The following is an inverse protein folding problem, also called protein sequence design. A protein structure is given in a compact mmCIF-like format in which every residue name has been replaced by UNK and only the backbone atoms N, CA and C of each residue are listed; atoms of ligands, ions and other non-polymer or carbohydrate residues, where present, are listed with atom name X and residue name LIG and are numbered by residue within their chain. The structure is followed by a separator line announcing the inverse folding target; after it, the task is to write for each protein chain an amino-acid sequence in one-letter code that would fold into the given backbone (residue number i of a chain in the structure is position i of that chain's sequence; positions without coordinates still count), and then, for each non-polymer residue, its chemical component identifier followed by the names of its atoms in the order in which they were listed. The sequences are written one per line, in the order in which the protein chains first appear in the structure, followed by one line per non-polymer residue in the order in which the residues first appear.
data_IF_458114926690
#
_entry.id   IF_458114926690
#
_cell.length_a   1.000
_cell.length_b   1.000
_cell.length_c   1.000
_cell.angle_alpha   90.00
_cell.angle_beta   90.00
_cell.angle_gamma   90.00
#
_symmetry.space_group_name_H-M   'P 1'
#
loop_
_entity.id
_entity.type
_entity.pdbx_description
1 polymer ?
#
# COMPACT_ATOMS: atom_id res chain seq x y z
N UNK A 1 10.54 5.85 -4.66
CA UNK A 1 9.70 5.86 -3.42
C UNK A 1 10.24 4.69 -2.71
N UNK A 2 9.92 3.45 -3.65
CA UNK A 2 9.76 2.20 -3.14
C UNK A 2 11.31 1.84 -2.90
N UNK A 3 12.48 2.07 -4.20
CA UNK A 3 14.23 1.97 -3.89
C UNK A 3 13.96 2.86 -2.71
N UNK A 4 13.85 4.06 -2.43
CA UNK A 4 14.55 5.29 -1.93
C UNK A 4 13.50 4.96 -0.14
N UNK A 5 12.66 4.06 0.44
CA UNK A 5 12.38 3.17 1.13
C UNK A 5 13.06 2.70 1.73
N UNK A 6 13.38 1.27 0.32
CA UNK A 6 14.27 0.37 0.79
C UNK A 6 15.81 0.69 0.84
N UNK A 7 16.49 1.44 -0.12
CA UNK A 7 17.89 1.41 0.61
C UNK A 7 18.07 2.11 1.90
N UNK A 8 16.77 3.08 2.46
CA UNK A 8 16.92 3.83 3.53
C UNK A 8 16.67 2.34 4.83
N UNK A 9 15.91 1.67 4.75
CA UNK A 9 16.11 0.23 5.23
C UNK A 9 16.92 -0.67 5.95
N UNK A 10 17.91 -0.79 4.42
CA UNK A 10 18.74 -1.12 4.73
C UNK A 10 20.04 -0.58 5.41
N UNK A 11 20.22 0.78 4.79
CA UNK A 11 21.28 1.55 5.73
C UNK A 11 20.88 1.40 7.28
N UNK A 12 19.60 1.56 7.57
CA UNK A 12 19.09 1.69 9.17
C UNK A 12 19.37 0.03 9.79
N UNK A 13 19.67 -0.53 9.02
CA UNK A 13 20.29 -2.06 9.73
C UNK A 13 21.33 -1.66 10.59
N UNK A 14 22.36 -1.03 10.00
CA UNK A 14 23.53 -0.10 10.48
C UNK A 14 23.38 0.14 11.53
N UNK A 15 22.09 1.01 11.88
CA UNK A 15 21.44 2.09 13.28
C UNK A 15 21.36 1.37 14.46
N UNK A 16 21.03 -0.02 14.01
CA UNK A 16 19.65 -0.36 15.13
C UNK A 16 20.39 -1.84 16.10
N UNK A 17 19.95 -1.74 16.93
CA UNK A 17 20.43 -3.31 17.78
C UNK A 17 20.24 -4.34 17.37
N UNK A 18 20.96 -5.71 17.24
CA UNK A 18 21.26 -6.91 17.03
C UNK A 18 19.93 -7.63 17.15
N UNK A 19 19.13 -6.83 18.36
CA UNK A 19 17.99 -7.43 18.49
C UNK A 19 17.39 -7.11 17.70
N UNK A 20 17.28 -6.03 16.98
CA UNK A 20 15.93 -5.34 16.77
C UNK A 20 16.31 -5.19 15.22
N UNK A 21 17.09 -5.36 14.15
CA UNK A 21 18.23 -5.95 13.12
C UNK A 21 16.94 -7.04 12.50
N UNK A 22 16.93 -7.99 13.11
CA UNK A 22 15.80 -8.79 12.28
C UNK A 22 14.53 -8.73 12.00
N UNK A 23 13.95 -7.77 12.36
CA UNK A 23 12.57 -7.03 12.31
C UNK A 23 12.95 -6.24 11.36
N UNK A 24 13.96 -5.48 11.65
CA UNK A 24 14.12 -4.23 10.15
C UNK A 24 14.13 -5.34 9.25
N UNK A 25 14.84 -6.18 9.05
CA UNK A 25 15.27 -6.99 7.71
C UNK A 25 14.57 -7.86 7.45
N UNK A 26 13.14 -8.40 8.43
CA UNK A 26 11.74 -8.51 7.99
C UNK A 26 11.25 -7.82 7.29
N UNK A 27 11.35 -6.09 7.59
CA UNK A 27 10.32 -5.26 6.78
C UNK A 27 10.98 -4.97 5.48
N UNK A 28 12.81 -4.90 5.56
CA UNK A 28 13.17 -5.05 4.32
C UNK A 28 12.95 -6.21 3.28
N UNK A 29 13.23 -7.09 3.52
CA UNK A 29 12.43 -8.20 2.76
C UNK A 29 11.19 -8.38 2.56
N UNK A 30 9.99 -7.80 2.95
CA UNK A 30 8.77 -7.51 2.54
C UNK A 30 8.58 -6.45 1.22
N UNK A 31 9.41 -5.09 1.79
CA UNK A 31 10.00 -4.01 0.58
C UNK A 31 10.04 -4.23 -0.79
N UNK A 32 11.15 -5.27 -0.60
CA UNK A 32 11.86 -6.22 -1.73
C UNK A 32 11.03 -6.51 -2.44
N UNK A 33 9.91 -7.60 -1.97
CA UNK A 33 9.01 -8.68 -2.40
C UNK A 33 8.33 -8.06 -3.01
N UNK A 34 8.00 -6.51 -2.36
CA UNK A 34 6.76 -5.82 -2.75
C UNK A 34 7.36 -5.01 -4.19
N UNK A 35 8.84 -4.81 -4.21
CA UNK A 35 9.34 -4.44 -5.37
C UNK A 35 9.14 -5.53 -6.52
N UNK A 36 9.78 -6.52 -6.29
CA UNK A 36 9.90 -7.89 -7.11
C UNK A 36 8.60 -8.25 -7.68
N UNK A 37 7.45 -7.22 -7.04
CA UNK A 37 6.12 -8.54 -8.02
C UNK A 37 5.66 -7.28 -8.91
N UNK A 38 5.84 -6.52 -8.90
CA UNK A 38 5.69 -5.10 -10.17
C UNK A 38 6.99 -5.68 -11.32
N UNK A 39 5.41 -5.38 -12.61
CA UNK A 39 6.39 -5.00 -13.78
C UNK A 39 7.19 -3.57 -13.44
N UNK A 40 8.41 -4.25 -14.16
CA UNK A 40 9.32 -3.30 -14.43
C UNK A 40 9.36 -1.73 -14.32
N UNK A 41 9.36 -0.79 -13.55
CA UNK A 41 9.18 0.58 -14.02
C UNK A 41 8.11 0.90 -13.55
N UNK A 42 6.87 -0.17 -13.73
CA UNK A 42 5.59 0.45 -13.38
C UNK A 42 4.63 0.13 -12.10
N UNK A 43 3.99 0.39 -11.90
CA UNK A 43 2.72 0.45 -11.01
C UNK A 43 2.01 -1.11 -11.14
N UNK A 44 1.61 -1.91 -12.16
CA UNK A 44 1.25 -3.08 -11.90
C UNK A 44 1.80 -4.19 -11.58
N UNK A 45 1.35 -4.82 -11.50
CA UNK A 45 2.21 -6.58 -10.73
C UNK A 45 1.87 -7.09 -12.16
N UNK A 46 3.14 -7.79 -11.48
CA UNK A 46 3.59 -8.88 -12.80
C UNK A 46 2.52 -10.55 -12.46
N UNK A 47 2.16 -10.99 -12.99
CA UNK A 47 1.04 -12.08 -12.40
C UNK A 47 2.10 -13.41 -12.34
N UNK A 48 3.33 -13.63 -12.74
CA UNK A 48 4.35 -14.98 -13.08
C UNK A 48 5.15 -14.23 -11.31
N UNK A 49 5.14 -13.31 -11.15
CA UNK A 49 6.13 -12.90 -9.78
C UNK A 49 5.38 -12.78 -9.00
N UNK A 50 3.98 -12.49 -8.79
CA UNK A 50 3.19 -12.68 -7.94
C UNK A 50 3.02 -14.08 -7.44
N UNK A 51 2.70 -14.56 -8.61
CA UNK A 51 2.25 -16.47 -8.26
C UNK A 51 4.18 -16.76 -7.35
N UNK A 52 5.40 -16.62 -7.90
CA UNK A 52 6.32 -17.14 -7.29
C UNK A 52 6.35 -16.33 -6.23
N UNK A 53 5.99 -15.29 -5.93
CA UNK A 53 6.32 -14.30 -4.44
C UNK A 53 5.25 -15.62 -3.52
N UNK A 54 3.98 -15.76 -3.94
CA UNK A 54 3.26 -16.76 -2.83
C UNK A 54 3.45 -17.97 -2.88
N UNK A 55 4.00 -18.53 -3.93
CA UNK A 55 4.83 -20.01 -3.65
C UNK A 55 6.05 -20.24 -2.52
N UNK A 56 6.73 -19.20 -2.84
CA UNK A 56 7.46 -18.90 -0.93
C UNK A 56 7.46 -18.40 -0.16
N UNK A 57 6.46 -18.11 -0.27
CA UNK A 57 5.36 -17.44 1.12
C UNK A 57 5.13 -19.16 1.44
N UNK A 58 4.64 -20.16 0.82
CA UNK A 58 3.96 -21.31 1.10
C UNK A 58 5.33 -22.29 1.19
N UNK A 59 6.44 -21.85 0.56
CA UNK A 59 7.48 -22.66 1.38
C UNK A 59 8.62 -22.35 2.89
N UNK A 60 8.07 -20.82 3.06
CA UNK A 60 8.76 -20.61 4.44
C UNK A 60 9.66 -19.60 3.76
N UNK A 61 10.05 -19.36 2.53
CA UNK A 61 11.06 -18.39 2.14
C UNK A 61 11.13 -17.12 2.53
N UNK A 62 9.56 -16.60 1.85
CA UNK A 62 8.84 -15.00 2.08
C UNK A 62 8.27 -14.98 3.12
N UNK A 63 8.70 -13.99 4.05
CA UNK A 63 7.55 -13.75 5.35
C UNK A 63 6.64 -12.93 5.08
N UNK A 64 6.59 -11.80 4.14
CA UNK A 64 5.22 -11.10 4.16
C UNK A 64 5.43 -10.65 2.39
N UNK A 65 4.75 -10.23 1.85
CA UNK A 65 4.05 -8.90 0.65
C UNK A 65 3.68 -7.89 1.07
N UNK A 66 3.79 -6.74 0.48
CA UNK A 66 2.13 -5.90 0.02
C UNK A 66 1.95 -5.42 -0.97
N UNK A 67 0.62 -5.61 -1.29
CA UNK A 67 0.18 -5.50 -2.86
C UNK A 67 -0.03 -3.93 -3.28
N UNK A 68 -0.07 -2.63 -3.99
CA UNK A 68 -0.72 -1.98 -4.47
C UNK A 68 -2.35 -2.14 -5.27
N UNK A 69 -2.93 -2.35 -4.99
CA UNK A 69 -4.06 -2.49 -5.81
C UNK A 69 -4.74 -1.08 -6.55
N UNK A 70 -3.95 -0.63 -7.09
CA UNK A 70 -4.30 0.84 -7.89
C UNK A 70 -5.75 1.02 -8.50
N UNK A 71 -6.29 0.01 -9.19
CA UNK A 71 -7.89 0.07 -9.81
C UNK A 71 -9.00 -0.03 -8.37
N UNK A 72 -8.34 -0.78 -7.37
CA UNK A 72 -9.60 -0.63 -6.52
C UNK A 72 -9.20 -0.04 -4.70
N UNK A 73 -7.97 1.20 -5.01
CA UNK A 73 -8.15 1.65 -3.96
C UNK A 73 -7.83 1.23 -3.25
N UNK A 74 -7.34 0.25 -3.08
CA UNK A 74 -6.88 -1.12 -2.07
C UNK A 74 -4.95 -1.48 -2.05
N UNK A 75 -5.09 -1.45 -0.25
CA UNK A 75 -3.83 -2.51 0.23
C UNK A 75 -4.08 -4.14 0.36
N UNK A 76 -3.44 -4.34 -0.31
CA UNK A 76 -3.30 -6.02 0.32
C UNK A 76 -1.81 -6.51 1.06
N UNK A 77 -1.90 -6.64 2.53
CA UNK A 77 -0.76 -7.33 2.80
C UNK A 77 -0.81 -8.85 3.19
N UNK A 78 0.02 -9.73 2.87
CA UNK A 78 0.11 -10.78 2.63
C UNK A 78 1.22 -11.29 3.79
N UNK A 79 1.00 -12.01 5.14
CA UNK A 79 1.71 -12.19 5.93
C UNK A 79 1.81 -13.99 6.23
N UNK A 80 2.86 -14.27 6.49
CA UNK A 80 3.08 -15.70 6.82
C UNK A 80 3.73 -16.16 7.82
N UNK A 81 2.44 -16.52 9.04
CA UNK A 81 3.28 -16.92 10.10
C UNK A 81 3.50 -18.63 9.98
N UNK A 82 3.79 -19.23 11.17
CA UNK A 82 4.06 -20.49 11.57
C UNK A 82 3.19 -21.81 10.96
N UNK A 83 1.80 -21.45 10.93
CA UNK A 83 0.78 -22.09 10.63
C UNK A 83 -0.12 -21.28 9.93
N UNK A 84 -0.25 -20.06 10.09
CA UNK A 84 -0.97 -19.37 8.79
C UNK A 84 -0.66 -19.07 7.84
N UNK A 85 -1.76 -18.18 6.76
CA UNK A 85 -1.15 -17.08 6.03
C UNK A 85 -2.37 -16.37 6.35
N UNK A 86 -2.00 -15.18 6.36
CA UNK A 86 -2.82 -13.73 6.78
C UNK A 86 -3.09 -12.88 6.12
N UNK A 87 -3.98 -12.11 5.06
CA UNK A 87 -4.27 -11.56 4.10
C UNK A 87 -5.14 -9.98 5.33
N UNK A 88 -4.12 -9.04 5.39
CA UNK A 88 -4.86 -7.44 5.91
C UNK A 88 -5.11 -6.84 4.48
N UNK A 89 -6.30 -6.44 4.40
CA UNK A 89 -6.91 -5.67 3.81
C UNK A 89 -7.33 -4.14 3.72
N UNK A 90 -6.96 -3.49 2.97
CA UNK A 90 -6.55 -1.54 3.49
C UNK A 90 -7.71 -1.02 2.42
N UNK A 91 -8.16 0.12 3.03
CA UNK A 91 -8.34 0.92 1.94
C UNK A 91 -7.27 1.96 2.11
N UNK A 92 -7.12 2.42 0.81
CA UNK A 92 -5.70 3.52 0.75
C UNK A 92 -6.12 4.81 1.21
N UNK A 93 -7.26 5.36 0.02
CA UNK A 93 -8.05 6.47 0.04
C UNK A 93 -9.39 6.55 0.46
N UNK A 94 -9.69 7.84 1.46
CA UNK A 94 -10.80 7.88 1.62
C UNK A 94 -11.24 8.86 0.75
N UNK A 95 -12.96 8.44 0.38
CA UNK A 95 -13.36 8.69 -0.42
C UNK A 95 -13.55 10.90 -0.15
N UNK A 96 -13.67 11.95 -1.21
CA UNK A 96 -13.42 12.96 -1.82
C UNK A 96 -14.58 13.62 -0.13
N UNK A 97 -15.48 12.99 -0.09
CA UNK A 97 -16.58 13.82 0.95
C UNK A 97 -16.29 13.50 2.14
N UNK A 98 -15.82 12.00 2.41
CA UNK A 98 -14.52 11.97 3.76
C UNK A 98 -13.62 12.91 4.39
N UNK A 99 -13.24 13.13 3.34
CA UNK A 99 -11.81 14.02 3.34
C UNK A 99 -12.34 15.80 3.63
N UNK A 100 -12.93 16.18 2.64
CA UNK A 100 -14.29 17.34 3.17
C UNK A 100 -14.87 18.02 4.10
N UNK A 101 -15.58 17.17 4.55
CA UNK A 101 -16.05 16.58 6.25
C UNK A 101 -15.15 16.97 7.10
N UNK A 102 -14.28 16.48 7.61
CA UNK A 102 -13.35 16.50 8.07
C UNK A 102 -12.08 17.88 8.45
N UNK A 103 -12.56 18.80 9.12
CA UNK A 103 -12.01 19.94 9.29
C UNK A 103 -10.28 19.74 9.84
N UNK A 104 -9.70 18.60 9.87
CA UNK A 104 -8.29 17.56 9.88
C UNK A 104 -7.97 16.70 10.01
N UNK A 105 -7.52 15.89 10.68
CA UNK A 105 -6.81 14.40 10.06
C UNK A 105 -7.94 13.66 10.34
N UNK A 106 -7.96 12.35 9.36
CA UNK A 106 -8.69 11.84 9.24
C UNK A 106 -7.99 10.38 10.34
N UNK A 107 -8.94 10.23 11.46
CA UNK A 107 -8.55 9.02 12.15
C UNK A 107 -9.08 7.18 11.43
N UNK A 108 -8.13 7.12 11.25
CA UNK A 108 -8.27 5.39 10.60
C UNK A 108 -7.97 4.53 11.06
N UNK A 109 -8.47 3.49 11.08
CA UNK A 109 -7.84 1.54 11.66
C UNK A 109 -7.84 0.94 10.71
N UNK A 110 -6.27 0.74 10.57
CA UNK A 110 -5.64 -0.33 9.47
C UNK A 110 -4.95 -1.78 10.19
N UNK A 111 -5.80 -3.04 9.40
CA UNK A 111 -6.17 -3.26 8.09
C UNK A 111 -7.40 -2.88 8.32
N UNK A 112 -8.17 -2.53 7.60
CA UNK A 112 -9.68 -2.62 7.98
C UNK A 112 -10.70 -3.78 8.13
N UNK A 113 -9.91 -4.93 7.07
CA UNK A 113 -10.32 -6.37 7.33
C UNK A 113 -8.98 -7.34 7.54
N UNK A 114 -8.98 -8.10 8.41
CA UNK A 114 -7.90 -9.24 8.70
C UNK A 114 -8.84 -10.59 8.29
N UNK A 115 -8.06 -11.65 7.63
CA UNK A 115 -8.56 -12.61 7.41
C UNK A 115 -7.10 -13.94 7.58
N UNK A 116 -7.65 -15.19 8.66
CA UNK A 116 -6.37 -15.99 8.47
C UNK A 116 -6.63 -17.32 7.79
N UNK A 117 -5.56 -17.64 7.09
CA UNK A 117 -6.29 -19.33 6.81
C UNK A 117 -4.92 -19.80 7.26
N UNK A 118 -5.49 -20.94 7.42
CA UNK A 118 -4.25 -22.18 7.90
C UNK A 118 -3.17 -22.81 7.24
N UNK A 119 -2.07 -23.69 7.09
CA UNK A 119 -1.54 -23.71 6.21
C UNK A 119 -1.97 -25.08 5.61
N UNK A 120 -2.19 -26.10 6.61
CA UNK A 120 -3.17 -26.98 6.04
C UNK A 120 -4.00 -27.08 5.29
N UNK A 121 -4.85 -26.51 5.23
CA UNK A 121 -5.70 -25.65 4.23
C UNK A 121 -5.70 -25.61 2.87
N UNK A 122 -4.91 -25.34 2.58
CA UNK A 122 -3.92 -24.58 1.13
C UNK A 122 -2.51 -25.40 0.84
N UNK A 123 -1.46 -25.56 1.69
CA UNK A 123 -0.03 -26.29 1.08
C UNK A 123 -0.09 -27.17 0.09
N UNK A 124 -1.17 -28.30 0.34
CA UNK A 124 -0.97 -29.39 0.21
C UNK A 124 -2.24 -29.38 -1.68
N UNK A 125 -2.29 -27.98 -1.82
CA UNK A 125 -3.34 -27.78 -2.82
C UNK A 125 -2.44 -26.31 -3.82
N UNK A 126 -1.87 -26.62 -4.63
CA UNK A 126 -1.04 -25.98 -5.67
C UNK A 126 -1.49 -25.36 -6.46
N UNK A 127 -2.33 -25.46 -6.84
CA UNK A 127 -3.99 -25.06 -7.97
C UNK A 127 -4.90 -23.62 -7.04
N UNK A 128 -5.05 -23.92 -5.29
CA UNK A 128 -5.43 -22.87 -4.90
C UNK A 128 -4.68 -21.56 -4.45
N UNK A 129 -3.62 -21.76 -4.65
CA UNK A 129 -2.52 -21.16 -4.01
C UNK A 129 -2.05 -20.12 -5.84
N UNK A 130 -2.11 -20.80 -7.17
CA UNK A 130 -1.82 -20.43 -8.20
C UNK A 130 -3.66 -19.78 -8.54
N UNK A 131 -4.69 -20.34 -7.50
CA UNK A 131 -5.97 -18.94 -7.84
C UNK A 131 -6.51 -17.98 -7.25
N UNK A 132 -5.44 -17.84 -6.16
CA UNK A 132 -5.47 -16.48 -5.09
C UNK A 132 -4.44 -15.42 -5.99
N UNK A 133 -3.78 -16.07 -6.35
CA UNK A 133 -2.86 -15.24 -7.38
C UNK A 133 -3.57 -14.69 -8.58
N UNK A 134 -4.19 -15.58 -9.20
CA UNK A 134 -4.82 -15.35 -10.30
C UNK A 134 -6.04 -14.05 -10.02
N UNK A 135 -6.62 -14.32 -8.72
CA UNK A 135 -7.96 -13.69 -8.39
C UNK A 135 -6.90 -12.03 -7.77
N UNK A 136 -6.08 -12.15 -7.39
CA UNK A 136 -5.17 -10.90 -7.50
C UNK A 136 -4.99 -10.32 -7.92
N UNK A 137 -4.28 -10.64 -9.15
CA UNK A 137 -3.51 -10.07 -10.59
C UNK A 137 -4.77 -9.88 -11.15
N UNK A 138 -6.13 -10.24 -11.03
CA UNK A 138 -7.17 -9.76 -11.72
C UNK A 138 -8.08 -8.53 -11.19
N UNK A 139 -8.14 -8.44 -9.97
CA UNK A 139 -7.93 -7.23 -8.91
C UNK A 139 -7.73 -6.23 -9.10
N UNK A 140 -5.82 -6.53 -9.53
CA UNK A 140 -5.03 -5.02 -9.53
C UNK A 140 -4.88 -5.30 -11.17
N UNK A 141 -4.81 -5.88 -12.23
CA UNK A 141 -5.38 -5.61 -13.41
C UNK A 141 -6.67 -5.05 -14.16
N UNK A 142 -7.68 -5.27 -13.67
CA UNK A 142 -9.02 -4.83 -14.22
C UNK A 142 -9.83 -3.53 -13.53
N UNK A 143 -10.10 -2.45 -14.12
CA UNK A 143 -11.54 -1.70 -13.23
C UNK A 143 -12.42 -2.71 -13.08
N UNK A 144 -13.07 -2.74 -11.90
CA UNK A 144 -14.37 -3.21 -11.95
C UNK A 144 -15.23 -2.60 -11.84
N UNK A 145 -16.40 -2.85 -12.78
CA UNK A 145 -17.96 -2.14 -12.54
C UNK A 145 -18.49 -1.63 -11.47
N UNK A 146 -18.63 -0.47 -10.88
CA UNK A 146 -19.69 -0.44 -9.69
C UNK A 146 -18.58 0.35 -8.80
N UNK A 147 -17.50 0.16 -9.11
CA UNK A 147 -16.39 0.52 -7.93
C UNK A 147 -15.95 2.17 -7.70
N UNK A 148 -16.37 2.47 -8.82
CA UNK A 148 -16.32 4.50 -9.12
C UNK A 148 -17.80 5.16 -8.47
N UNK A 149 -17.32 5.85 -7.80
CA UNK A 149 -18.82 6.85 -7.27
C UNK A 149 -19.36 7.47 -8.47
N UNK A 150 -20.61 7.55 -8.25
CA UNK A 150 -21.64 8.48 -9.60
C UNK A 150 -21.48 9.84 -9.16
N UNK A 151 -21.79 10.54 -10.21
CA UNK A 151 -22.49 11.77 -10.03
C UNK A 151 -23.29 12.10 -11.10
N UNK A 152 -24.15 13.48 -10.51
CA UNK A 152 -25.20 13.70 -11.43
C UNK A 152 -24.94 14.70 -12.25
N UNK A 153 -24.24 14.59 -13.37
CA UNK A 153 -23.95 15.70 -14.68
C UNK A 153 -25.12 15.86 -15.47
N UNK A 154 -25.87 17.37 -15.77
CA UNK A 154 -26.96 17.13 -17.07
C UNK A 154 -28.26 16.49 -16.88
N UNK A 155 -28.26 15.98 -15.64
CA UNK A 155 -29.53 15.25 -15.47
C UNK A 155 -29.05 13.49 -15.69
N UNK A 156 -27.90 12.64 -16.10
CA UNK A 156 -27.11 11.88 -16.58
C UNK A 156 -26.14 11.37 -15.27
N UNK A 157 -26.09 9.85 -14.89
CA UNK A 157 -25.12 9.80 -13.93
C UNK A 157 -23.91 9.16 -15.13
N UNK A 158 -22.80 9.81 -14.07
CA UNK A 158 -21.60 10.12 -14.75
C UNK A 158 -20.97 9.14 -13.57
N UNK A 159 -19.57 8.43 -14.00
CA UNK A 159 -18.58 7.97 -12.94
C UNK A 159 -17.42 8.81 -12.39
N UNK A 160 -17.81 9.68 -11.14
CA UNK A 160 -16.97 10.59 -11.22
C UNK A 160 -14.99 10.48 -10.61
N UNK A 161 -14.72 10.72 -11.69
CA UNK A 161 -13.41 9.98 -11.86
C UNK A 161 -12.31 10.66 -10.86
N UNK A 162 -13.14 12.38 -10.51
CA UNK A 162 -12.30 13.02 -9.33
C UNK A 162 -12.06 12.20 -8.05
N UNK A 163 -13.16 11.19 -7.63
CA UNK A 163 -13.08 10.56 -6.76
C UNK A 163 -12.77 9.07 -6.37
N UNK A 164 -12.23 8.52 -5.14
CA UNK A 164 -11.42 7.46 -5.05
C UNK A 164 -12.25 6.34 -5.38
N UNK A 165 -12.13 5.23 -5.88
CA UNK A 165 -12.71 3.64 -6.47
C UNK A 165 -13.11 3.75 -4.87
N UNK A 166 -14.15 2.59 -4.68
CA UNK A 166 -14.52 1.87 -3.40
C UNK A 166 -13.72 0.69 -3.13
N UNK A 167 -13.27 0.27 -1.87
CA UNK A 167 -12.49 -0.70 -1.75
C UNK A 167 -13.14 -2.41 -1.41
N UNK A 168 -13.74 -2.43 -2.06
CA UNK A 168 -15.14 -3.54 -1.62
C UNK A 168 -15.06 -4.51 -2.49
N UNK A 169 -14.37 -4.69 -3.72
CA UNK A 169 -13.59 -5.92 -4.68
C UNK A 169 -12.53 -6.71 -3.47
N UNK A 170 -11.95 -5.53 -3.00
CA UNK A 170 -10.53 -6.12 -2.41
C UNK A 170 -11.26 -6.39 -1.04
N UNK A 171 -12.34 -5.60 -0.26
CA UNK A 171 -12.34 -5.92 1.03
C UNK A 171 -13.36 -7.36 1.34
N UNK A 172 -14.52 -6.99 0.70
CA UNK A 172 -15.91 -7.50 0.66
C UNK A 172 -15.41 -9.28 -0.04
N UNK A 173 -15.43 -8.85 -1.73
CA UNK A 173 -15.16 -9.94 -2.41
C UNK A 173 -14.10 -10.81 -1.75
N UNK A 174 -13.27 -10.08 -0.96
CA UNK A 174 -11.86 -11.66 -1.05
C UNK A 174 -12.32 -11.98 0.51
N UNK A 175 -12.96 -11.43 0.91
CA UNK A 175 -13.48 -11.87 2.42
C UNK A 175 -14.42 -13.27 2.32
N UNK A 176 -15.46 -12.33 1.25
CA UNK A 176 -16.27 -13.58 0.61
C UNK A 176 -16.28 -14.48 0.03
N UNK A 177 -15.10 -14.62 -0.81
CA UNK A 177 -14.55 -15.85 -1.67
C UNK A 177 -13.86 -16.97 -0.97
N UNK A 178 -12.77 -16.12 0.15
CA UNK A 178 -11.99 -17.22 1.07
C UNK A 178 -12.43 -17.10 2.18
N UNK A 179 -13.67 -16.76 2.66
CA UNK A 179 -14.28 -16.96 3.82
C UNK A 179 -14.86 -18.19 4.10
N UNK A 180 -14.92 -19.65 3.63
CA UNK A 180 -15.18 -20.96 3.57
C UNK A 180 -14.07 -21.45 4.53
N UNK A 181 -12.69 -20.78 4.26
CA UNK A 181 -11.52 -21.43 4.69
C UNK A 181 -10.46 -20.82 4.97
N UNK A 182 -11.24 -19.39 5.65
CA UNK A 182 -10.69 -18.38 6.17
C UNK A 182 -11.36 -18.14 7.71
N UNK A 183 -10.55 -17.02 8.54
CA UNK A 183 -11.18 -16.58 9.80
C UNK A 183 -11.20 -15.25 10.05
N UNK A 184 -12.02 -14.28 10.51
CA UNK A 184 -11.57 -12.78 11.36
C UNK A 184 -10.21 -13.28 12.01
N UNK A 185 -9.50 -12.09 12.42
CA UNK A 185 -7.94 -11.81 12.75
C UNK A 185 -8.83 -10.89 13.69
N UNK A 186 -8.54 -11.11 15.37
CA UNK A 186 -9.17 -9.79 16.03
C UNK A 186 -7.95 -8.99 16.69
N UNK A 187 -8.31 -7.87 16.89
CA UNK A 187 -7.27 -6.80 17.08
C UNK A 187 -5.88 -6.70 16.38
N UNK A 188 -6.18 -7.00 15.08
CA UNK A 188 -5.19 -7.68 13.76
C UNK A 188 -4.02 -6.13 13.81
N UNK A 189 -4.79 -4.86 13.86
CA UNK A 189 -4.22 -3.49 13.49
C UNK A 189 -4.27 -2.42 14.34
N UNK A 190 -3.73 -1.16 13.85
CA UNK A 190 -3.45 0.41 14.90
C UNK A 190 -4.20 0.98 14.17
N UNK A 191 -4.07 2.03 14.65
CA UNK A 191 -4.77 3.41 14.82
C UNK A 191 -3.70 4.33 13.66
N UNK A 192 -4.11 5.34 12.73
CA UNK A 192 -3.35 6.21 12.14
C UNK A 192 -4.10 7.39 11.47
N UNK A 193 -3.55 8.61 12.04
CA UNK A 193 -4.29 9.83 11.74
C UNK A 193 -3.67 10.03 10.08
N UNK A 194 -4.41 9.62 9.37
CA UNK A 194 -4.43 10.12 7.75
C UNK A 194 -4.40 11.72 7.64
N UNK A 195 -3.55 12.56 7.20
CA UNK A 195 -3.56 13.84 6.73
C UNK A 195 -3.66 13.70 4.63
N UNK A 196 -5.16 13.86 4.21
CA UNK A 196 -5.22 13.51 3.32
C UNK A 196 -6.20 15.12 2.77
N UNK A 197 -5.74 15.96 1.77
CA UNK A 197 -5.67 17.42 1.38
C UNK A 197 -5.90 17.09 -0.10
N UNK A 198 -7.47 17.67 -0.36
CA UNK A 198 -7.44 17.78 -1.90
C UNK A 198 -7.19 18.91 -2.20
N UNK A 199 -6.38 19.54 -2.82
CA UNK A 199 -6.07 20.79 -3.17
C UNK A 199 -6.68 20.49 -4.57
N UNK A 200 -7.40 22.17 -5.40
CA UNK A 200 -7.90 22.02 -6.56
C UNK A 200 -6.99 22.86 -6.74
N UNK A 201 -6.74 23.70 -7.85
CA UNK A 201 -5.83 24.57 -8.83
C UNK A 201 -6.40 24.83 -10.09
N UNK A 202 -7.72 24.54 -10.08
CA UNK A 202 -8.34 24.24 -12.18
C UNK A 202 -7.78 22.98 -12.52
N UNK A 203 -7.12 22.40 -11.66
CA UNK A 203 -6.14 20.84 -12.62
C UNK A 203 -7.41 20.17 -12.77
N UNK A 204 -7.14 19.01 -13.48
CA UNK A 204 -8.14 17.93 -13.82
C UNK A 204 -8.01 16.80 -12.51
N UNK A 205 -7.25 16.05 -11.78
CA UNK A 205 -7.40 15.51 -10.57
C UNK A 205 -6.50 16.28 -9.48
N UNK A 206 -7.61 16.30 -7.96
CA UNK A 206 -6.54 17.02 -7.46
C UNK A 206 -5.63 16.75 -6.74
N UNK A 207 -4.60 17.19 -6.25
CA UNK A 207 -3.60 16.81 -5.66
C UNK A 207 -3.63 16.04 -4.07
N UNK A 208 -2.81 15.02 -4.18
CA UNK A 208 -3.62 14.18 -2.52
C UNK A 208 -1.82 13.37 -2.66
N UNK A 209 -2.37 12.79 -1.38
CA UNK A 209 -0.64 11.80 -0.37
C UNK A 209 -0.93 11.12 -1.49
N UNK A 210 0.58 10.08 -1.57
CA UNK A 210 0.52 8.71 -2.34
C UNK A 210 -0.06 7.99 -1.38
N UNK A 211 -1.11 6.97 -1.81
CA UNK A 211 -1.59 5.92 -1.83
C UNK A 211 -0.50 4.37 -1.38
N UNK A 212 0.30 4.52 -1.92
CA UNK A 212 1.72 3.71 -2.03
C UNK A 212 2.55 4.03 -0.53
N UNK A 213 2.22 5.14 -0.47
CA UNK A 213 3.27 5.84 0.89
C UNK A 213 2.21 5.12 2.11
N UNK A 214 1.22 5.59 1.82
CA UNK A 214 0.41 5.05 2.97
C UNK A 214 0.49 3.47 3.27
N UNK A 215 0.24 2.63 2.16
CA UNK A 215 0.51 1.30 2.41
C UNK A 215 1.58 0.70 2.69
N UNK A 216 3.01 1.38 2.42
CA UNK A 216 4.27 1.15 3.56
C UNK A 216 4.30 1.38 4.58
N UNK A 217 3.67 2.93 5.44
CA UNK A 217 3.60 3.09 6.44
C UNK A 217 2.37 2.14 7.14
N UNK A 218 1.59 1.70 6.64
CA UNK A 218 1.27 0.67 7.54
C UNK A 218 1.60 -0.56 7.60
N UNK A 219 2.24 -1.41 6.53
CA UNK A 219 2.78 -2.61 6.57
C UNK A 219 3.98 -2.25 7.40
N UNK A 220 4.49 -1.67 7.13
CA UNK A 220 5.92 -1.24 7.83
C UNK A 220 5.39 -1.65 9.45
N UNK A 221 4.58 -0.54 9.98
CA UNK A 221 4.30 -0.62 10.82
C UNK A 221 4.40 -1.76 11.77
N UNK A 222 2.95 -2.71 10.64
CA UNK A 222 2.40 -3.67 11.53
C UNK A 222 3.37 -4.85 11.64
N UNK A 223 4.60 -5.26 10.65
CA UNK A 223 5.23 -6.28 10.86
C UNK A 223 5.76 -5.69 12.56
N UNK A 224 6.98 -4.06 12.46
CA UNK A 224 7.21 -4.01 13.45
C UNK A 224 6.37 -4.10 14.87
N UNK A 225 5.00 -3.79 14.77
CA UNK A 225 4.29 -4.23 16.14
C UNK A 225 3.89 -5.85 16.20
N UNK A 226 4.25 -6.31 15.75
CA UNK A 226 3.76 -7.75 15.35
C UNK A 226 4.83 -8.77 15.92
N UNK A 227 6.11 -8.93 15.33
CA UNK A 227 7.51 -9.16 14.98
C UNK A 227 7.89 -8.84 16.74
N UNK A 228 7.80 -7.43 17.23
CA UNK A 228 8.00 -6.94 18.22
C UNK A 228 7.00 -5.92 18.91
N UNK A 229 6.23 -6.83 19.63
CA UNK A 229 5.05 -6.36 20.90
C UNK A 229 5.39 -4.69 21.42
N UNK A 230 6.82 -5.54 22.73
CA UNK A 230 7.36 -4.23 23.71
C UNK A 230 7.98 -3.00 22.79
N UNK A 231 8.60 -3.22 21.59
CA UNK A 231 9.59 -1.98 21.33
C UNK A 231 9.69 -1.63 20.22
N UNK A 232 8.90 -2.59 18.92
CA UNK A 232 8.45 -2.45 17.34
C UNK A 232 8.16 -1.22 17.07
N UNK A 233 7.05 -0.20 17.91
CA UNK A 233 6.41 0.81 17.59
C UNK A 233 7.87 2.09 17.92
N UNK A 234 8.56 1.55 18.52
CA UNK A 234 9.81 2.76 18.69
C UNK A 234 11.13 2.09 17.53
N UNK A 235 10.86 0.90 16.53
CA UNK A 235 12.06 0.92 16.41
C UNK A 235 11.05 1.92 14.61
N UNK A 236 10.20 1.42 14.56
CA UNK A 236 9.19 2.26 13.99
C UNK A 236 9.34 3.51 13.84
N UNK A 237 9.39 4.27 14.71
CA UNK A 237 9.45 5.61 14.64
C UNK A 237 10.39 6.17 14.76
N UNK A 238 11.73 5.54 15.11
CA UNK A 238 12.92 5.70 14.68
C UNK A 238 13.36 5.64 13.09
N UNK A 239 12.81 4.99 12.73
CA UNK A 239 13.13 4.61 11.03
C UNK A 239 12.46 5.81 10.10
N UNK A 240 11.34 6.07 10.74
CA UNK A 240 10.59 6.88 10.09
C UNK A 240 11.37 8.85 9.99
N UNK A 241 12.17 9.11 11.28
CA UNK A 241 12.95 9.69 11.73
C UNK A 241 14.18 9.82 10.70
N UNK A 242 14.69 8.57 10.96
CA UNK A 242 16.04 8.58 10.23
C UNK A 242 15.45 8.80 8.30
N UNK A 243 14.75 8.05 7.75
CA UNK A 243 13.80 8.54 6.59
C UNK A 243 13.82 9.48 6.35
N UNK A 244 13.71 10.63 7.19
CA UNK A 244 12.99 11.81 6.86
C UNK A 244 14.58 12.25 6.71
N UNK A 245 15.36 12.31 7.52
CA UNK A 245 16.77 12.68 8.09
C UNK A 245 17.14 12.94 6.36
N UNK A 246 17.39 11.45 5.80
CA UNK A 246 18.05 10.65 4.47
C UNK A 246 17.34 11.87 3.35
N UNK A 247 15.65 11.85 3.37
CA UNK A 247 15.60 12.56 2.28
C UNK A 247 15.50 13.92 2.40
N UNK A 248 15.45 14.63 3.90
CA UNK A 248 16.26 15.96 3.55
C UNK A 248 17.59 16.44 3.08
N UNK A 249 18.59 15.66 3.47
CA UNK A 249 20.18 15.31 3.12
C UNK A 249 19.97 15.36 1.24
N UNK A 250 19.58 13.92 1.22
CA UNK A 250 19.50 13.88 -1.07
C UNK A 250 18.77 15.64 -1.13
N UNK A 251 17.95 16.00 -0.66
CA UNK A 251 17.23 17.45 -1.09
C UNK A 251 18.67 18.72 -0.90
N UNK A 252 19.52 18.04 -0.10
CA UNK A 252 20.39 19.28 0.34
C UNK A 252 21.60 19.19 -1.15
N UNK A 253 21.47 18.14 -1.31
CA UNK A 253 22.45 17.62 -2.45
C UNK A 253 22.19 17.68 -3.73
N UNK A 254 20.67 17.62 -3.94
CA UNK A 254 20.25 18.09 -5.25
C UNK A 254 20.55 19.67 -5.81
N UNK A 255 21.10 20.15 -6.73
CA UNK A 255 21.05 21.47 -7.33
C UNK A 255 19.40 21.80 -7.75
N UNK A 256 19.25 22.70 -6.60
CA UNK A 256 18.04 23.28 -7.21
C UNK A 256 17.54 23.67 -8.09
N UNK A 257 17.79 23.42 -9.52
CA UNK A 257 17.23 23.76 -10.78
C UNK A 257 16.03 22.33 -11.15
N UNK A 258 16.00 21.53 -10.44
CA UNK A 258 15.06 20.26 -11.06
C UNK A 258 13.83 20.06 -10.48
N UNK A 259 12.95 20.56 -9.40
CA UNK A 259 12.71 20.92 -8.72
C UNK A 259 11.65 22.27 -9.14
N UNK A 260 11.95 22.81 -10.07
CA UNK A 260 10.95 24.07 -10.95
C UNK A 260 10.99 23.46 -12.53
N UNK A 261 10.00 22.53 -12.50
CA UNK A 261 9.45 22.83 -14.12
C UNK A 261 9.78 23.87 -14.90
N UNK A 262 9.55 24.37 -15.99
CA UNK A 262 9.25 25.18 -16.87
C UNK A 262 7.89 25.61 -16.50
N UNK A 263 7.45 26.42 -16.26
CA UNK A 263 6.46 27.84 -15.86
C UNK A 263 6.75 28.89 -15.96
N UNK A 264 7.47 29.52 -17.29
CA UNK A 264 7.87 30.46 -17.35
C UNK A 264 8.41 30.63 -18.71
N UNK A 265 7.60 30.70 -20.13
CA UNK A 265 7.28 31.53 -20.69
C UNK A 265 6.01 31.89 -21.23
N UNK A 266 4.92 32.51 -21.07
CA UNK A 266 4.30 32.87 -21.98
C UNK A 266 4.04 34.68 -21.85
N UNK A 267 4.89 34.99 -22.55
CA UNK A 267 4.62 36.55 -22.72
C UNK A 267 4.61 36.94 -24.09
N UNK A 268 3.80 37.40 -24.77
CA UNK A 268 3.13 38.39 -25.82
C UNK A 268 3.99 38.08 -27.21
N UNK A 269 3.02 37.87 -28.68
CA UNK A 269 2.71 38.71 -29.21
C UNK A 269 1.82 38.16 -30.34
N UNK A 270 0.57 39.24 -30.19
CA UNK A 270 -0.66 39.19 -30.73
C UNK A 270 0.17 40.82 -31.68
N UNK A 271 0.38 40.73 -33.23
CA UNK A 271 -0.49 41.74 -34.03
C UNK A 271 -0.24 41.51 -35.63
N UNK A 272 -0.60 41.84 -36.69
CA UNK A 272 -0.77 42.22 -37.65
C UNK A 272 -1.24 40.17 -38.36
#
# INVERSE_FOLDING_TARGET
MLSTVHDALVNFMGCVSPDQRAVVASVVSMVQATIDVRSQGTVHLDEGELNRNLLDMVDGKLGSVALHIVKQNAGVMITRNLDKMQLDLFELSPLNKHTMESPGRLRRYFPGVAIDMRTEDFVSKTDFVSSISSMLYKLASSITPGSQPKVKKAGQYHDEQRDTPSPHHVTEFITAFLGPVTQPVKDAGLWKNTRDEIMWDDERMPWRRSPLWLLLRVTMQLIYSRQSPNDGWLTYKAFMLYFSAQILHIATILPGQRLLGNHATKGSSSAA
#
